data_IF_313978637755
#
_entry.id   IF_313978637755
#
_cell.length_a   1.000
_cell.length_b   1.000
_cell.length_c   1.000
_cell.angle_alpha   90.00
_cell.angle_beta   90.00
_cell.angle_gamma   90.00
#
_symmetry.space_group_name_H-M   'P 1'
#
loop_
_entity.id
_entity.type
_entity.pdbx_description
1 polymer ?
#
# COMPACT_ATOMS: atom_id res chain seq x y z
N UNK A 1 -18.38 -19.38 -5.25
CA UNK A 1 -16.97 -19.73 -4.40
C UNK A 1 -16.19 -18.45 -5.30
N UNK A 2 -15.69 -19.44 -6.64
CA UNK A 2 -14.99 -18.75 -7.41
C UNK A 2 -15.36 -19.30 -8.82
N UNK A 3 -15.02 -19.02 -9.31
CA UNK A 3 -14.97 -19.13 -11.06
C UNK A 3 -14.04 -19.45 -11.85
N UNK A 4 -13.94 -20.79 -12.55
CA UNK A 4 -12.65 -21.21 -12.56
C UNK A 4 -12.70 -21.87 -14.50
N UNK A 5 -11.91 -21.17 -15.34
CA UNK A 5 -11.70 -21.52 -16.82
C UNK A 5 -10.22 -21.95 -17.12
N UNK A 6 -10.30 -22.80 -17.77
CA UNK A 6 -9.02 -23.35 -18.83
C UNK A 6 -8.27 -22.33 -19.95
N UNK A 7 -7.31 -21.83 -20.15
CA UNK A 7 -6.79 -21.11 -21.39
C UNK A 7 -5.67 -21.78 -21.69
N UNK A 8 -5.23 -21.23 -22.70
CA UNK A 8 -3.98 -21.31 -23.72
C UNK A 8 -3.11 -20.25 -23.27
N UNK A 9 -2.11 -20.00 -23.32
CA UNK A 9 -1.23 -18.75 -23.24
C UNK A 9 -0.66 -18.57 -24.73
N UNK A 10 -1.04 -17.21 -25.39
CA UNK A 10 -1.24 -17.10 -26.20
C UNK A 10 0.54 -16.09 -25.89
N UNK A 11 0.31 -15.32 -25.28
CA UNK A 11 2.08 -14.68 -25.66
C UNK A 11 1.98 -13.66 -24.38
N UNK A 12 3.15 -13.71 -24.04
CA UNK A 12 3.68 -12.68 -22.53
C UNK A 12 3.72 -11.78 -23.47
N UNK A 13 2.74 -10.44 -22.55
CA UNK A 13 2.72 -9.01 -23.17
C UNK A 13 3.58 -8.28 -22.26
N UNK A 14 3.50 -8.34 -21.28
CA UNK A 14 5.14 -8.06 -20.42
C UNK A 14 5.15 -9.08 -19.10
N UNK A 15 6.83 -9.07 -18.63
CA UNK A 15 7.02 -9.75 -17.31
C UNK A 15 7.87 -8.63 -16.86
N UNK A 16 8.01 -9.00 -15.41
CA UNK A 16 8.99 -8.71 -14.47
C UNK A 16 9.28 -9.76 -13.12
N UNK A 17 10.37 -8.84 -12.30
CA UNK A 17 10.29 -9.72 -11.40
C UNK A 17 9.26 -10.32 -10.40
N UNK A 18 8.79 -11.43 -10.29
CA UNK A 18 7.56 -11.97 -9.33
C UNK A 18 6.33 -11.84 -9.89
N UNK A 19 6.16 -11.17 -11.24
CA UNK A 19 4.80 -11.59 -12.33
C UNK A 19 5.01 -11.52 -13.29
N UNK A 20 3.79 -11.98 -13.99
CA UNK A 20 3.55 -11.89 -15.62
C UNK A 20 2.64 -11.59 -15.96
N UNK A 21 2.62 -10.76 -16.78
CA UNK A 21 0.73 -10.29 -17.67
C UNK A 21 1.11 -10.99 -19.10
N UNK A 22 -0.27 -11.80 -19.04
CA UNK A 22 -0.26 -12.76 -20.68
C UNK A 22 -1.51 -12.76 -21.24
N UNK A 23 -1.25 -12.57 -22.70
CA UNK A 23 -2.59 -12.44 -23.22
C UNK A 23 -2.61 -14.35 -23.00
N UNK A 24 -4.36 -14.58 -22.92
CA UNK A 24 -4.87 -16.02 -23.15
C UNK A 24 -5.90 -15.75 -23.82
N UNK A 25 -5.99 -17.89 -24.52
CA UNK A 25 -7.26 -17.90 -25.49
C UNK A 25 -7.89 -18.56 -24.42
N UNK A 26 -9.24 -17.93 -24.25
CA UNK A 26 -10.69 -18.95 -23.30
C UNK A 26 -11.60 -18.80 -24.00
N UNK A 27 -11.53 -19.96 -24.81
CA UNK A 27 -12.53 -20.21 -25.92
C UNK A 27 -11.95 -19.78 -27.35
N UNK A 28 -13.19 -18.78 -27.38
CA UNK A 28 -12.73 -17.76 -28.86
C UNK A 28 -12.38 -16.18 -28.60
N UNK A 29 -12.14 -15.58 -27.17
CA UNK A 29 -11.64 -14.75 -26.62
C UNK A 29 -10.26 -14.53 -26.14
N UNK A 30 -9.84 -13.90 -26.26
CA UNK A 30 -8.20 -13.36 -26.22
C UNK A 30 -8.56 -12.42 -24.64
N UNK A 31 -8.33 -12.64 -23.66
CA UNK A 31 -8.08 -11.87 -22.35
C UNK A 31 -7.18 -11.94 -21.73
N UNK A 32 -6.72 -10.63 -20.84
CA UNK A 32 -5.77 -11.09 -19.47
C UNK A 32 -5.25 -11.51 -18.63
N UNK A 33 -4.25 -12.04 -17.93
CA UNK A 33 -4.12 -12.95 -17.19
C UNK A 33 -3.01 -12.44 -16.44
N UNK A 34 -2.81 -12.55 -15.16
CA UNK A 34 -1.63 -12.34 -14.11
C UNK A 34 -1.18 -13.76 -13.86
N UNK A 35 0.19 -13.97 -13.58
CA UNK A 35 0.61 -15.38 -13.90
C UNK A 35 1.83 -14.42 -12.66
N UNK A 36 1.98 -15.49 -11.11
CA UNK A 36 2.79 -15.11 -10.18
C UNK A 36 3.63 -16.30 -9.98
N UNK A 37 4.92 -16.64 -11.08
CA UNK A 37 5.90 -17.59 -11.32
C UNK A 37 6.57 -18.45 -10.12
N UNK A 38 6.32 -17.68 -8.92
CA UNK A 38 6.67 -18.14 -7.45
C UNK A 38 5.33 -19.21 -6.77
N UNK A 39 4.59 -19.04 -7.68
CA UNK A 39 3.25 -20.04 -7.14
C UNK A 39 3.09 -21.01 -7.93
N UNK A 40 3.34 -20.56 -9.03
CA UNK A 40 2.52 -21.14 -10.28
C UNK A 40 3.22 -21.50 -11.55
N UNK A 41 4.92 -21.06 -11.05
CA UNK A 41 6.02 -21.39 -12.30
C UNK A 41 5.61 -20.67 -13.45
N UNK A 42 6.72 -20.18 -14.22
CA UNK A 42 6.88 -19.47 -15.35
C UNK A 42 5.85 -19.72 -16.60
N UNK A 43 4.78 -19.11 -16.84
CA UNK A 43 4.01 -19.56 -17.76
C UNK A 43 4.58 -18.86 -19.47
N UNK A 44 4.84 -19.96 -20.17
CA UNK A 44 4.94 -19.55 -21.66
C UNK A 44 3.98 -19.75 -22.66
N UNK A 45 4.15 -19.23 -23.92
CA UNK A 45 3.32 -19.14 -24.95
C UNK A 45 2.88 -20.87 -25.37
N UNK A 46 2.05 -21.52 -25.28
CA UNK A 46 1.45 -22.48 -25.74
C UNK A 46 0.97 -23.31 -24.73
N UNK A 47 1.39 -23.15 -23.22
CA UNK A 47 1.25 -23.68 -22.01
C UNK A 47 -0.27 -23.42 -21.64
N UNK A 48 -0.88 -24.61 -21.30
CA UNK A 48 -2.11 -24.62 -21.07
C UNK A 48 -2.08 -24.19 -19.20
N UNK A 49 -3.06 -23.40 -18.98
CA UNK A 49 -2.84 -22.89 -17.72
C UNK A 49 -4.83 -22.84 -16.90
N UNK A 50 -5.03 -22.73 -15.87
CA UNK A 50 -6.06 -23.16 -14.92
C UNK A 50 -6.38 -21.43 -14.80
N UNK A 51 -7.09 -20.14 -14.88
CA UNK A 51 -7.66 -19.01 -14.13
C UNK A 51 -8.58 -19.17 -13.18
N UNK A 52 -8.67 -18.49 -12.44
CA UNK A 52 -9.79 -17.84 -11.49
C UNK A 52 -9.99 -16.53 -12.00
N UNK A 53 -11.48 -16.78 -13.28
CA UNK A 53 -12.01 -15.53 -13.69
C UNK A 53 -13.27 -14.91 -13.13
N UNK A 54 -13.36 -15.20 -12.09
CA UNK A 54 -14.05 -14.70 -11.02
C UNK A 54 -14.68 -13.24 -10.80
N UNK A 55 -13.20 -12.45 -10.63
CA UNK A 55 -13.54 -10.34 -10.53
C UNK A 55 -13.94 -10.22 -12.07
N UNK A 56 -13.56 -11.01 -13.24
CA UNK A 56 -13.57 -10.25 -14.48
C UNK A 56 -15.11 -10.76 -14.67
N UNK A 57 -15.50 -11.77 -14.34
CA UNK A 57 -17.03 -12.39 -14.74
C UNK A 57 -18.07 -11.37 -13.88
N UNK A 58 -17.63 -11.44 -12.77
CA UNK A 58 -18.32 -10.36 -12.13
C UNK A 58 -18.52 -8.42 -12.27
N UNK A 59 -17.27 -8.26 -13.24
CA UNK A 59 -17.11 -6.63 -13.51
C UNK A 59 -16.48 -6.20 -12.64
N UNK A 60 -15.38 -6.77 -11.39
CA UNK A 60 -14.89 -6.16 -10.66
C UNK A 60 -13.96 -5.34 -11.00
N UNK A 61 -13.55 -4.51 -10.22
CA UNK A 61 -12.27 -3.28 -10.55
C UNK A 61 -10.93 -4.18 -10.08
N UNK A 62 -10.75 -5.27 -10.85
CA UNK A 62 -9.14 -6.12 -11.09
C UNK A 62 -8.72 -5.48 -12.00
N UNK A 63 -8.77 -4.28 -12.48
CA UNK A 63 -8.07 -4.18 -14.16
C UNK A 63 -8.19 -4.73 -15.15
N UNK A 64 -9.43 -6.01 -15.27
CA UNK A 64 -9.55 -6.86 -15.95
C UNK A 64 -8.78 -7.88 -16.49
N UNK A 65 -7.95 -8.40 -15.68
CA UNK A 65 -7.39 -9.57 -15.65
C UNK A 65 -7.75 -10.21 -14.48
N UNK A 66 -7.69 -11.81 -15.21
CA UNK A 66 -7.74 -13.44 -14.73
C UNK A 66 -6.51 -13.80 -14.03
N UNK A 67 -6.38 -14.51 -12.99
CA UNK A 67 -5.16 -15.04 -12.31
C UNK A 67 -4.86 -16.28 -12.21
N UNK A 68 -3.73 -16.75 -12.82
CA UNK A 68 -3.62 -18.11 -13.23
C UNK A 68 -3.49 -18.96 -11.90
N UNK A 69 -3.73 -20.02 -11.60
CA UNK A 69 -4.05 -20.35 -10.12
C UNK A 69 -3.31 -22.01 -10.53
N UNK A 70 -2.99 -22.45 -12.02
CA UNK A 70 -2.01 -23.35 -12.21
C UNK A 70 -1.42 -23.74 -13.40
N UNK A 71 -0.88 -24.10 -14.13
CA UNK A 71 -0.12 -24.28 -15.42
C UNK A 71 -0.06 -25.49 -15.31
N UNK A 72 -0.59 -26.25 -16.63
CA UNK A 72 -0.23 -27.92 -16.31
C UNK A 72 1.57 -28.30 -16.84
N UNK A 73 2.27 -27.64 -17.50
CA UNK A 73 3.57 -27.90 -17.73
C UNK A 73 4.23 -28.01 -16.19
N UNK A 74 3.89 -27.14 -15.42
CA UNK A 74 4.59 -27.11 -14.11
C UNK A 74 4.01 -28.23 -13.10
N UNK A 75 4.59 -29.40 -13.02
CA UNK A 75 4.44 -30.07 -12.09
C UNK A 75 5.16 -30.40 -10.82
N UNK A 76 6.39 -29.32 -10.21
CA UNK A 76 6.66 -29.00 -8.86
C UNK A 76 7.58 -27.45 -9.52
N UNK A 77 7.35 -27.05 -8.28
CA UNK A 77 8.33 -25.96 -7.56
C UNK A 77 9.03 -26.39 -6.39
N UNK A 78 10.46 -25.89 -6.73
CA UNK A 78 11.44 -26.16 -5.23
C UNK A 78 10.86 -25.15 -4.28
N UNK A 79 10.98 -25.51 -2.97
CA UNK A 79 10.89 -24.20 -1.53
C UNK A 79 12.66 -23.88 -1.64
N UNK A 80 11.91 -22.03 -1.53
CA UNK A 80 13.31 -21.35 -1.19
C UNK A 80 14.11 -22.23 -0.03
N UNK A 81 15.05 -21.96 0.08
CA UNK A 81 16.43 -22.49 1.28
C UNK A 81 15.96 -22.08 2.45
N UNK A 82 15.22 -21.15 3.11
CA UNK A 82 15.16 -20.23 3.91
C UNK A 82 14.10 -19.63 4.52
N UNK A 83 13.23 -19.77 6.03
CA UNK A 83 12.50 -19.24 6.46
C UNK A 83 11.29 -20.80 6.46
N UNK A 84 10.44 -20.46 7.04
CA UNK A 84 9.32 -21.64 7.60
C UNK A 84 7.97 -21.43 7.83
N UNK A 85 8.20 -19.63 7.98
CA UNK A 85 6.72 -19.16 7.92
C UNK A 85 5.97 -19.30 6.63
N UNK A 86 4.79 -19.58 7.07
CA UNK A 86 3.69 -19.27 5.77
C UNK A 86 2.74 -18.44 5.80
N UNK A 87 2.19 -17.62 4.76
CA UNK A 87 1.68 -16.91 4.24
C UNK A 87 0.72 -17.56 3.21
N UNK A 88 -0.59 -17.11 3.45
CA UNK A 88 -1.77 -17.17 2.88
C UNK A 88 -2.17 -18.74 2.87
N UNK A 89 -2.24 -19.06 4.68
CA UNK A 89 -2.12 -20.20 5.38
C UNK A 89 -3.60 -20.68 4.98
N UNK A 90 -3.50 -22.12 4.76
CA UNK A 90 -4.73 -23.02 4.95
C UNK A 90 -5.67 -23.10 3.70
N UNK A 91 -4.30 -22.20 2.08
CA UNK A 91 -5.29 -22.21 1.21
C UNK A 91 -4.42 -22.90 0.42
N UNK A 92 -5.31 -23.64 -1.01
CA UNK A 92 -4.23 -24.11 -1.85
C UNK A 92 -2.96 -23.48 -2.69
N UNK A 93 -3.08 -21.97 -2.34
CA UNK A 93 -2.00 -21.16 -2.75
C UNK A 93 -0.84 -20.77 -1.77
N UNK A 94 -0.95 -21.50 -0.29
CA UNK A 94 -0.03 -21.00 0.91
C UNK A 94 1.67 -21.20 -0.03
N UNK A 95 2.08 -19.92 0.61
CA UNK A 95 3.21 -20.09 0.43
C UNK A 95 4.41 -19.75 1.86
N UNK A 96 5.45 -20.22 1.46
CA UNK A 96 6.93 -19.97 2.76
C UNK A 96 7.49 -18.70 2.17
N UNK A 97 7.87 -18.52 3.25
CA UNK A 97 8.71 -17.09 3.72
C UNK A 97 9.46 -17.37 4.32
N UNK A 98 10.72 -16.66 4.31
CA UNK A 98 11.95 -16.12 5.31
C UNK A 98 11.00 -14.66 6.02
N UNK A 99 10.49 -14.34 7.38
CA UNK A 99 10.52 -13.74 8.24
C UNK A 99 11.42 -13.14 8.67
N UNK A 100 11.36 -11.73 8.96
CA UNK A 100 12.33 -10.66 9.57
C UNK A 100 12.30 -11.54 11.21
N UNK A 101 11.63 -11.86 12.07
CA UNK A 101 11.40 -12.50 13.15
C UNK A 101 12.49 -13.87 13.29
N UNK A 102 12.77 -14.96 12.00
CA UNK A 102 13.49 -15.25 11.86
C UNK A 102 14.91 -14.90 11.53
N UNK A 103 15.09 -14.04 11.17
CA UNK A 103 16.39 -13.42 10.76
C UNK A 103 16.94 -12.96 12.09
N UNK A 104 16.15 -12.00 12.55
CA UNK A 104 16.35 -11.71 14.27
C UNK A 104 16.60 -12.92 14.92
N UNK A 105 15.84 -13.85 15.07
CA UNK A 105 16.38 -14.79 15.97
C UNK A 105 17.89 -15.59 15.79
N UNK A 106 17.90 -15.51 14.36
CA UNK A 106 19.57 -15.83 13.78
C UNK A 106 20.64 -15.14 14.02
N UNK A 107 20.22 -13.64 13.62
CA UNK A 107 21.55 -13.04 14.34
C UNK A 107 21.64 -13.24 15.82
N UNK A 108 20.72 -12.58 16.61
CA UNK A 108 21.08 -12.68 18.09
C UNK A 108 19.91 -13.18 18.90
N UNK A 109 19.51 -14.40 19.25
CA UNK A 109 18.53 -14.95 19.85
C UNK A 109 18.12 -14.14 21.26
N UNK A 110 18.97 -13.20 21.67
CA UNK A 110 18.69 -12.23 23.50
C UNK A 110 18.00 -11.00 22.62
N UNK A 111 18.47 -10.62 21.26
CA UNK A 111 17.63 -9.35 21.04
C UNK A 111 16.18 -10.22 20.53
N UNK A 112 15.90 -11.00 20.13
CA UNK A 112 14.81 -11.01 19.55
C UNK A 112 13.78 -11.86 20.89
N UNK A 113 14.03 -11.60 21.83
CA UNK A 113 13.05 -11.87 23.30
C UNK A 113 13.19 -10.85 23.81
N UNK A 114 14.34 -9.70 23.74
CA UNK A 114 14.12 -8.38 24.24
C UNK A 114 12.72 -7.58 24.00
N UNK A 115 12.43 -6.98 24.99
CA UNK A 115 11.46 -5.66 24.65
C UNK A 115 12.05 -4.46 23.75
N UNK A 116 11.25 -4.45 22.58
CA UNK A 116 11.77 -3.02 21.85
C UNK A 116 11.66 -1.86 22.30
N UNK A 117 12.67 -1.12 22.20
CA UNK A 117 12.72 0.32 22.74
C UNK A 117 12.07 0.93 21.76
N UNK A 118 11.29 1.03 20.69
CA UNK A 118 10.62 1.65 20.40
C UNK A 118 11.60 2.36 18.95
N UNK A 119 10.34 3.23 18.52
CA UNK A 119 10.55 3.85 17.26
C UNK A 119 11.66 5.17 17.26
N UNK A 120 11.76 5.72 18.60
CA UNK A 120 12.64 6.42 18.56
C UNK A 120 12.04 8.27 17.99
N UNK A 121 10.55 8.03 17.99
CA UNK A 121 9.73 9.58 17.38
C UNK A 121 10.21 8.95 15.84
N UNK A 122 10.46 7.92 15.01
CA UNK A 122 10.55 7.92 13.69
C UNK A 122 8.89 8.66 13.38
N UNK A 123 9.00 9.34 12.22
CA UNK A 123 7.83 9.82 11.46
C UNK A 123 6.73 8.16 10.76
N UNK A 124 5.80 7.37 11.09
CA UNK A 124 4.84 6.70 10.31
C UNK A 124 3.94 7.35 9.70
N UNK A 125 4.01 7.40 8.50
CA UNK A 125 3.16 8.02 7.27
C UNK A 125 2.04 7.04 7.58
N UNK A 126 0.60 7.65 7.49
CA UNK A 126 -0.26 6.57 7.11
C UNK A 126 -1.43 6.65 6.33
N UNK A 127 -1.54 6.01 4.74
CA UNK A 127 -2.22 6.23 3.95
C UNK A 127 -3.50 5.08 3.87
N UNK A 128 -4.58 6.04 3.06
CA UNK A 128 -5.80 4.82 3.13
C UNK A 128 -5.87 3.97 1.71
N UNK A 129 -5.06 4.58 0.83
CA UNK A 129 -5.05 4.27 -0.38
C UNK A 129 -3.32 4.18 -1.13
N UNK A 130 -3.53 3.11 -1.72
CA UNK A 130 -2.03 2.92 -2.02
C UNK A 130 -1.73 3.63 -3.25
N UNK A 131 -2.66 4.21 -3.84
CA UNK A 131 -2.46 5.28 -4.93
C UNK A 131 -2.16 6.99 -4.17
N UNK A 132 -1.78 7.06 -2.72
CA UNK A 132 -0.88 7.73 -1.95
C UNK A 132 0.57 7.87 -1.92
N UNK A 133 1.20 6.60 -2.07
CA UNK A 133 2.61 6.63 -1.80
C UNK A 133 3.39 7.07 -2.97
N UNK A 134 3.25 6.78 -4.20
CA UNK A 134 3.90 7.75 -5.39
C UNK A 134 3.47 8.66 -4.87
N UNK A 135 2.96 10.19 -4.66
CA UNK A 135 2.81 11.48 -4.51
C UNK A 135 3.85 11.68 -3.47
N UNK A 136 3.16 11.35 -2.36
CA UNK A 136 4.46 10.83 -1.28
C UNK A 136 5.72 10.90 -1.14
N UNK A 137 5.91 9.54 -1.95
CA UNK A 137 7.71 9.21 -1.83
C UNK A 137 8.36 10.31 -2.73
N UNK A 138 7.59 10.56 -4.10
CA UNK A 138 8.01 11.52 -4.54
C UNK A 138 8.60 12.91 -4.26
N UNK A 139 7.39 13.50 -3.57
CA UNK A 139 7.29 15.11 -3.22
C UNK A 139 8.65 14.94 -1.84
N UNK A 140 8.46 14.02 -0.98
CA UNK A 140 9.76 13.49 -0.20
C UNK A 140 11.21 14.08 -0.62
N UNK A 141 10.89 13.11 -1.53
CA UNK A 141 12.76 12.78 -2.18
C UNK A 141 12.73 14.20 -2.87
N UNK A 142 12.28 14.96 -3.47
CA UNK A 142 12.33 16.17 -3.86
C UNK A 142 12.68 16.92 -2.95
N UNK A 143 12.06 16.96 -1.92
CA UNK A 143 12.64 17.60 -0.75
C UNK A 143 13.82 17.35 0.13
N UNK A 144 14.02 16.55 0.05
CA UNK A 144 15.13 15.49 0.29
C UNK A 144 15.54 14.09 -0.28
N UNK A 145 16.50 14.49 -1.12
CA UNK A 145 16.66 13.16 -2.19
C UNK A 145 17.66 11.73 -0.83
N UNK A 146 17.94 12.50 -0.07
CA UNK A 146 18.80 11.07 1.10
C UNK A 146 18.30 10.98 1.80
N UNK A 147 16.77 10.70 2.16
CA UNK A 147 15.70 10.07 3.06
C UNK A 147 15.54 9.01 2.84
N UNK A 148 15.48 7.89 3.70
CA UNK A 148 15.71 6.64 3.57
C UNK A 148 14.01 6.23 4.20
N UNK A 149 12.88 6.17 2.78
CA UNK A 149 12.25 5.82 2.71
C UNK A 149 11.50 4.12 2.69
N UNK A 150 10.94 3.39 3.69
CA UNK A 150 10.41 2.08 3.87
C UNK A 150 8.88 2.40 3.34
N UNK A 151 8.41 1.80 3.11
CA UNK A 151 6.95 1.46 2.44
C UNK A 151 6.52 -0.12 3.04
N UNK A 152 5.68 0.08 4.43
CA UNK A 152 5.11 -1.33 4.60
C UNK A 152 3.32 -1.47 4.10
N UNK A 153 3.49 -2.43 3.04
CA UNK A 153 2.51 -2.91 2.57
C UNK A 153 1.28 -4.12 4.03
N UNK A 154 0.01 -3.69 4.05
CA UNK A 154 -0.62 -4.49 4.75
C UNK A 154 -1.32 -5.50 3.76
N UNK A 155 -1.85 -6.33 4.72
CA UNK A 155 -2.71 -7.38 3.76
C UNK A 155 -4.70 -7.57 3.83
N UNK A 156 -4.68 -5.92 3.79
CA UNK A 156 -6.05 -5.48 4.01
C UNK A 156 -6.58 -5.00 2.47
N UNK A 157 -5.78 -5.43 1.21
CA UNK A 157 -6.30 -5.28 0.10
C UNK A 157 -5.57 -6.57 -0.71
N UNK A 158 -4.79 -6.35 -1.94
CA UNK A 158 -3.48 -7.12 -2.60
C UNK A 158 -2.97 -7.85 -1.70
N UNK A 159 -2.72 -8.80 -1.59
CA UNK A 159 -1.98 -9.57 -1.06
C UNK A 159 -0.50 -9.82 -1.59
N UNK A 160 0.07 -9.79 -2.80
CA UNK A 160 1.13 -10.04 -3.99
C UNK A 160 1.51 -8.40 -3.96
N UNK A 161 2.63 -7.84 -3.54
CA UNK A 161 3.42 -6.51 -3.62
C UNK A 161 4.02 -6.76 -5.19
N UNK A 162 4.33 -7.86 -5.65
CA UNK A 162 4.74 -7.78 -7.43
C UNK A 162 3.55 -6.70 -8.18
N UNK A 163 2.28 -7.07 -7.48
CA UNK A 163 0.88 -6.61 -8.64
C UNK A 163 1.32 -5.24 -8.74
N UNK A 164 2.03 -4.48 -7.89
CA UNK A 164 2.32 -3.15 -7.56
C UNK A 164 3.24 -2.41 -9.30
N UNK A 165 2.54 -2.09 -9.71
CA UNK A 165 3.69 -1.41 -11.06
C UNK A 165 4.39 -0.05 -10.31
N UNK A 166 3.67 0.77 -9.68
CA UNK A 166 4.02 2.23 -9.03
C UNK A 166 5.28 1.66 -7.94
N UNK A 167 5.25 0.61 -6.76
CA UNK A 167 6.21 0.25 -6.03
C UNK A 167 6.99 -0.31 -7.07
N UNK A 168 7.46 -1.34 -8.13
CA UNK A 168 8.69 -1.51 -8.76
C UNK A 168 9.03 -0.56 -8.98
N UNK A 169 8.11 0.31 -9.66
CA UNK A 169 8.78 1.73 -10.33
C UNK A 169 9.60 2.61 -9.61
N UNK A 170 9.20 3.06 -8.14
CA UNK A 170 9.94 3.55 -7.17
C UNK A 170 10.73 2.58 -6.64
N UNK A 171 11.15 1.25 -6.23
CA UNK A 171 11.95 0.40 -6.25
C UNK A 171 13.32 0.75 -7.60
N UNK A 172 12.96 1.04 -8.32
CA UNK A 172 13.87 1.21 -9.74
C UNK A 172 14.90 1.83 -9.77
N UNK A 173 13.61 3.11 -9.35
CA UNK A 173 14.29 4.21 -9.42
C UNK A 173 15.36 4.62 -8.34
N UNK A 174 15.39 4.07 -7.05
CA UNK A 174 16.06 4.02 -6.16
C UNK A 174 15.30 5.05 -5.13
N UNK A 175 14.08 5.24 -4.90
CA UNK A 175 13.60 5.93 -4.50
C UNK A 175 12.73 5.26 -3.01
N UNK A 176 12.59 4.53 -3.10
CA UNK A 176 12.82 3.54 -1.78
C UNK A 176 13.88 2.80 -0.93
N UNK A 177 14.22 2.92 0.06
CA UNK A 177 15.38 1.97 0.28
C UNK A 177 15.01 0.59 0.86
N UNK A 178 13.48 0.19 0.84
CA UNK A 178 12.89 -1.10 1.12
C UNK A 178 11.44 -1.38 1.07
N UNK A 179 10.90 -2.59 1.19
CA UNK A 179 9.61 -2.79 1.22
C UNK A 179 9.52 -4.08 1.94
N UNK A 180 7.98 -3.48 3.16
CA UNK A 180 8.33 -4.67 4.31
C UNK A 180 6.59 -4.98 3.50
N UNK A 181 6.23 -6.31 3.90
CA UNK A 181 5.17 -7.26 3.65
C UNK A 181 4.89 -8.15 4.77
N UNK A 182 3.56 -6.95 5.75
CA UNK A 182 2.91 -8.11 7.31
C UNK A 182 1.78 -8.59 6.82
N UNK A 183 1.41 -9.54 7.47
CA UNK A 183 0.44 -10.05 7.67
C UNK A 183 0.33 -11.55 6.86
N UNK A 184 -0.67 -11.17 6.08
CA UNK A 184 -0.57 -12.04 4.44
C UNK A 184 -0.22 -12.15 3.62
N UNK A 185 0.19 -10.66 3.40
CA UNK A 185 1.02 -10.19 2.42
C UNK A 185 2.18 -10.33 1.90
N UNK A 186 2.76 -10.29 0.71
CA UNK A 186 4.17 -11.21 0.48
C UNK A 186 4.83 -10.64 -0.70
N UNK A 187 6.10 -10.74 -0.73
CA UNK A 187 6.37 -10.24 -1.95
C UNK A 187 7.50 -9.18 -1.13
N UNK A 188 7.75 -8.53 -0.42
CA UNK A 188 8.59 -7.14 0.09
C UNK A 188 10.50 -7.86 -0.15
N UNK A 189 10.79 -6.75 0.21
CA UNK A 189 12.35 -6.93 0.64
C UNK A 189 12.30 -7.98 1.68
N UNK A 190 11.55 -7.45 3.04
CA UNK A 190 11.60 -8.14 4.09
C UNK A 190 9.79 -8.85 4.32
N UNK A 191 9.29 -9.63 4.99
CA UNK A 191 8.32 -10.12 5.22
C UNK A 191 8.32 -10.72 6.49
N UNK A 192 6.71 -10.02 7.09
CA UNK A 192 6.83 -10.08 8.88
C UNK A 192 5.09 -10.82 9.14
N UNK A 193 5.90 -11.31 9.90
CA UNK A 193 3.92 -11.62 10.68
C UNK A 193 3.54 -10.91 10.87
N UNK A 194 3.41 -9.53 11.71
CA UNK A 194 2.64 -8.36 11.97
C UNK A 194 3.18 -7.00 11.54
N UNK A 195 2.33 -6.07 11.31
CA UNK A 195 2.50 -4.74 11.65
C UNK A 195 3.94 -4.44 12.85
N UNK A 196 3.77 -4.93 14.09
CA UNK A 196 4.92 -4.39 14.46
C UNK A 196 5.65 -4.83 14.41
N UNK A 197 6.06 -6.22 14.21
CA UNK A 197 7.63 -6.52 13.74
C UNK A 197 7.86 -5.82 12.48
N UNK A 198 7.25 -5.45 11.51
CA UNK A 198 7.35 -4.31 10.38
C UNK A 198 8.15 -3.25 10.52
N UNK A 199 7.20 -2.40 11.33
CA UNK A 199 7.98 -1.10 12.29
C UNK A 199 9.32 -1.25 12.47
N UNK A 200 9.21 -2.37 13.15
CA UNK A 200 10.68 -2.76 13.96
C UNK A 200 11.42 -2.97 12.58
N UNK A 201 11.16 -3.75 11.62
CA UNK A 201 12.23 -4.15 10.53
C UNK A 201 12.13 -2.78 9.91
N UNK A 202 11.62 -2.15 9.38
CA UNK A 202 11.38 -0.94 8.50
C UNK A 202 12.45 0.22 9.60
N UNK A 203 12.58 0.03 10.91
CA UNK A 203 13.28 0.93 11.60
C UNK A 203 14.73 0.32 11.68
N UNK A 204 15.15 -0.79 12.05
CA UNK A 204 16.47 -1.46 12.76
C UNK A 204 17.28 -2.27 11.55
N UNK A 205 16.08 -3.03 10.88
CA UNK A 205 17.10 -3.19 9.13
C UNK A 205 17.35 -2.52 8.43
N UNK A 206 15.93 -1.28 7.86
CA UNK A 206 15.95 -1.44 6.51
C UNK A 206 16.39 0.75 7.05
N UNK A 207 16.53 1.04 8.13
CA UNK A 207 17.25 2.34 9.12
C UNK A 207 16.08 3.35 8.42
N UNK A 208 15.15 2.93 8.18
CA UNK A 208 14.30 4.42 7.91
C UNK A 208 14.46 5.66 9.09
N UNK A 209 14.28 6.60 7.86
CA UNK A 209 13.84 7.44 8.26
C UNK A 209 12.40 7.95 8.57
N UNK A 210 11.79 7.81 7.31
CA UNK A 210 10.20 8.05 7.13
C UNK A 210 9.95 6.31 6.62
N UNK A 211 8.44 6.07 7.40
CA UNK A 211 8.21 4.73 7.03
C UNK A 211 6.11 5.29 6.61
N UNK A 212 6.70 4.75 5.81
CA UNK A 212 4.95 4.74 4.88
C UNK A 212 3.99 3.67 4.92
N UNK A 213 2.97 3.46 5.61
CA UNK A 213 1.86 2.59 5.71
C UNK A 213 0.66 2.52 5.23
N UNK A 214 0.76 1.51 4.12
CA UNK A 214 -0.98 1.71 3.44
C UNK A 214 -1.15 -0.19 2.73
N UNK A 215 -2.05 0.13 2.55
CA UNK A 215 -2.60 -1.07 1.84
C UNK A 215 -2.00 -1.39 0.61
N UNK A 216 -2.01 -2.65 -0.29
CA UNK A 216 -1.60 -2.90 -1.47
C UNK A 216 -2.81 -2.32 -2.80
N UNK A 217 -2.60 -2.43 -3.97
CA UNK A 217 -3.92 -2.15 -4.88
C UNK A 217 -4.97 -2.81 -4.29
N UNK A 218 -6.31 -2.40 -4.92
CA UNK A 218 -7.70 -3.41 -4.61
C UNK A 218 -8.12 -3.09 -2.97
N UNK A 219 -8.41 -2.06 -2.33
CA UNK A 219 -8.89 -1.98 -1.30
C UNK A 219 -10.15 -2.62 -1.61
N UNK A 220 -11.21 -2.58 -0.73
CA UNK A 220 -12.21 -2.91 -0.89
C UNK A 220 -13.48 -1.88 0.47
N UNK A 221 -14.29 -1.20 -0.36
CA UNK A 221 -15.37 -0.66 0.38
C UNK A 221 -16.40 -1.06 -0.11
N UNK A 222 -17.35 -1.21 1.11
CA UNK A 222 -18.58 -1.56 0.86
C UNK A 222 -19.17 -0.09 1.14
N UNK A 223 -21.06 0.04 1.17
CA UNK A 223 -21.61 1.34 1.75
C UNK A 223 -21.99 1.44 2.92
N UNK A 224 -21.57 0.21 3.82
CA UNK A 224 -21.67 0.47 5.19
C UNK A 224 -20.60 1.21 6.08
N UNK A 225 -21.37 1.30 7.32
CA UNK A 225 -20.21 2.50 7.97
C UNK A 225 -18.64 1.94 8.71
N UNK A 226 -18.57 0.88 8.90
CA UNK A 226 -17.04 -0.04 8.91
C UNK A 226 -16.76 -0.50 8.33
N UNK A 227 -17.48 -1.28 6.73
CA UNK A 227 -16.98 -2.33 6.04
C UNK A 227 -16.23 -1.81 5.10
N UNK A 228 -14.76 -1.36 5.26
CA UNK A 228 -13.91 -0.90 4.15
C UNK A 228 -12.41 -1.35 5.05
N UNK A 229 -11.82 -1.56 3.65
CA UNK A 229 -10.04 -1.60 4.27
C UNK A 229 -9.23 -0.83 4.67
N UNK A 230 -9.88 0.68 4.55
CA UNK A 230 -8.81 1.80 4.97
C UNK A 230 -9.45 2.41 6.62
N UNK A 231 -10.39 0.86 7.43
CA UNK A 231 -10.59 1.47 8.60
C UNK A 231 -8.89 1.12 9.55
N UNK A 232 -8.46 0.68 9.22
CA UNK A 232 -7.06 0.32 9.44
C UNK A 232 -6.30 1.55 9.87
N UNK A 233 -6.32 2.47 9.10
CA UNK A 233 -6.04 4.03 9.68
C UNK A 233 -5.69 4.43 10.74
N UNK A 234 -6.72 3.80 11.16
CA UNK A 234 -7.20 4.53 12.90
C UNK A 234 -6.34 3.34 13.78
N UNK A 235 -6.32 2.31 13.44
CA UNK A 235 -5.33 0.82 13.98
C UNK A 235 -4.02 1.41 14.11
N UNK A 236 -3.76 1.72 12.95
CA UNK A 236 -1.97 2.19 12.63
C UNK A 236 -1.88 2.92 13.92
N UNK A 237 -2.56 4.25 14.06
CA UNK A 237 -1.97 5.18 14.65
C UNK A 237 -2.16 4.97 16.36
N UNK A 238 -2.43 4.18 16.73
CA UNK A 238 -2.95 2.69 17.91
C UNK A 238 -1.26 2.60 17.98
N UNK A 239 -1.04 1.26 17.29
CA UNK A 239 -0.15 0.70 16.58
C UNK A 239 0.98 1.59 16.76
N UNK A 240 1.34 2.63 16.19
CA UNK A 240 2.73 3.21 16.22
C UNK A 240 2.94 3.66 17.09
N UNK A 241 1.85 4.14 18.08
CA UNK A 241 1.94 5.47 19.50
C UNK A 241 2.44 4.17 20.68
N UNK A 242 2.03 3.17 20.43
CA UNK A 242 2.22 1.97 21.34
C UNK A 242 4.42 1.63 21.39
N UNK A 243 4.35 1.69 20.04
CA UNK A 243 5.91 1.83 19.14
C UNK A 243 6.64 3.16 19.59
N UNK A 244 6.13 4.17 20.25
CA UNK A 244 6.70 5.53 20.49
C UNK A 244 7.17 6.21 19.02
N UNK A 245 6.41 5.96 18.07
CA UNK A 245 6.36 6.31 17.26
C UNK A 245 5.32 7.72 16.56
N UNK A 246 5.84 8.56 15.55
CA UNK A 246 4.90 9.78 15.43
C UNK A 246 4.14 9.61 14.52
N UNK A 247 2.70 9.14 14.25
CA UNK A 247 2.14 8.73 13.38
C UNK A 247 1.32 10.41 12.52
N UNK A 248 2.00 10.31 11.28
CA UNK A 248 1.28 11.33 10.56
C UNK A 248 0.26 10.85 9.16
N UNK A 249 -1.21 11.05 9.08
CA UNK A 249 -1.93 10.53 8.64
C UNK A 249 -2.04 11.49 7.31
N UNK A 250 -2.30 10.86 5.97
CA UNK A 250 -2.71 11.29 5.41
C UNK A 250 -4.85 11.11 4.60
N UNK A 251 -4.88 12.52 5.24
CA UNK A 251 -6.92 12.12 4.55
C UNK A 251 -6.74 11.70 3.38
N UNK A 252 -7.87 10.99 3.17
CA UNK A 252 -8.24 11.35 1.97
C UNK A 252 -9.12 12.51 1.60
N UNK A 253 -9.00 13.19 0.98
CA UNK A 253 -9.72 14.64 0.25
C UNK A 253 -9.73 14.39 -0.87
N UNK A 254 -11.05 14.61 -1.09
CA UNK A 254 -11.40 14.62 -2.64
C UNK A 254 -13.05 15.73 -2.84
N UNK A 255 -12.51 16.83 -3.92
CA UNK A 255 -13.70 17.46 -4.19
C UNK A 255 -14.74 16.85 -5.66
N UNK A 256 -14.13 16.17 -6.16
CA UNK A 256 -14.30 15.22 -7.74
C UNK A 256 -14.78 14.11 -7.65
N UNK A 257 -15.12 13.44 -6.22
CA UNK A 257 -16.02 12.49 -6.07
C UNK A 257 -17.10 12.33 -6.17
N UNK A 258 -18.36 11.74 -7.28
CA UNK A 258 -19.26 12.02 -7.20
C UNK A 258 -20.15 11.66 -5.95
N UNK A 259 -19.61 10.70 -5.43
CA UNK A 259 -20.52 10.24 -3.80
C UNK A 259 -20.12 11.18 -3.10
N UNK A 260 -21.14 11.33 -2.75
CA UNK A 260 -21.39 12.66 -1.63
C UNK A 260 -20.48 12.31 -0.25
N UNK A 261 -20.78 11.39 0.51
CA UNK A 261 -19.45 10.38 1.26
C UNK A 261 -17.81 11.04 1.40
N UNK A 262 -17.61 11.07 -0.13
CA UNK A 262 -16.58 11.08 -0.09
C UNK A 262 -16.03 12.68 -0.56
N UNK A 263 -17.60 13.95 -0.23
CA UNK A 263 -16.58 14.88 -0.89
C UNK A 263 -16.26 15.89 0.53
N UNK A 264 -15.40 16.63 -0.35
CA UNK A 264 -14.08 17.37 0.93
C UNK A 264 -13.84 16.28 1.59
N UNK A 265 -13.59 15.75 3.13
CA UNK A 265 -12.81 14.81 3.82
C UNK A 265 -13.98 13.30 3.76
N UNK A 266 -13.26 12.08 3.42
CA UNK A 266 -13.88 10.89 2.88
C UNK A 266 -14.09 10.75 4.43
N UNK A 267 -15.71 10.14 4.32
CA UNK A 267 -16.22 9.76 5.54
C UNK A 267 -15.46 8.40 5.75
N UNK A 268 -14.48 7.77 5.45
CA UNK A 268 -13.74 6.69 6.15
C UNK A 268 -12.58 7.07 7.13
N UNK A 269 -12.12 8.16 6.17
CA UNK A 269 -11.12 8.75 7.00
C UNK A 269 -11.81 10.14 8.15
N UNK A 270 -12.88 9.84 8.23
CA UNK A 270 -13.69 10.85 9.33
C UNK A 270 -14.07 9.44 10.67
N UNK A 271 -14.39 8.32 9.88
CA UNK A 271 -14.83 7.19 10.52
C UNK A 271 -13.40 6.82 11.39
N UNK A 272 -12.22 6.16 10.22
CA UNK A 272 -11.10 5.41 10.97
C UNK A 272 -10.98 6.60 12.28
N UNK A 273 -10.05 8.11 11.63
CA UNK A 273 -9.72 8.75 12.99
C UNK A 273 -10.72 9.31 13.97
N UNK A 274 -11.82 8.94 13.88
CA UNK A 274 -13.03 9.74 15.11
C UNK A 274 -13.50 8.45 15.43
N UNK A 275 -13.67 7.37 15.21
CA UNK A 275 -14.44 6.09 16.01
C UNK A 275 -13.41 5.14 16.64
N UNK A 276 -11.98 4.86 15.24
CA UNK A 276 -11.59 3.78 15.48
C UNK A 276 -10.32 4.15 16.50
N UNK A 277 -9.63 5.23 15.91
CA UNK A 277 -8.18 5.53 16.62
C UNK A 277 -8.25 6.12 18.23
N UNK A 278 -7.71 5.57 18.75
CA UNK A 278 -7.64 5.58 20.62
C UNK A 278 -7.04 6.73 20.57
N UNK A 279 -5.34 6.81 19.86
CA UNK A 279 -4.56 7.99 20.16
C UNK A 279 -4.99 9.35 19.20
N UNK A 280 -4.00 10.08 19.69
CA UNK A 280 -3.78 11.33 18.56
C UNK A 280 -2.97 11.20 17.58
N UNK A 281 -3.03 11.77 16.27
CA UNK A 281 -2.18 11.68 15.22
C UNK A 281 -1.83 12.79 14.55
N UNK A 282 -0.92 13.48 13.96
CA UNK A 282 -0.64 14.89 13.04
C UNK A 282 -1.49 14.33 11.82
N UNK A 283 -2.00 15.46 11.28
CA UNK A 283 -3.10 15.71 10.25
C UNK A 283 -2.69 16.93 9.57
N UNK A 284 -1.89 16.38 8.62
CA UNK A 284 -1.19 17.92 7.88
C UNK A 284 -2.25 18.09 6.65
N UNK A 285 -2.73 19.23 6.95
CA UNK A 285 -4.37 19.78 5.15
C UNK A 285 -3.18 20.13 4.29
N UNK A 286 -3.68 20.34 3.17
CA UNK A 286 -2.91 20.95 1.97
C UNK A 286 -3.83 22.74 2.56
N UNK A 287 -3.29 23.43 1.98
CA UNK A 287 -3.94 24.72 1.91
C UNK A 287 -4.65 25.34 0.73
N UNK A 288 -5.98 24.52 0.71
CA UNK A 288 -7.15 24.98 -0.43
C UNK A 288 -7.53 25.88 -0.77
N UNK A 289 -8.48 26.80 -1.65
CA UNK A 289 -9.40 27.63 -1.63
C UNK A 289 -10.55 27.46 -0.10
N UNK A 290 -11.02 29.01 -0.11
CA UNK A 290 -11.78 29.24 1.17
C UNK A 290 -12.96 28.33 0.84
N UNK A 291 -13.91 28.62 -0.04
CA UNK A 291 -15.03 27.53 0.31
C UNK A 291 -14.70 26.15 0.69
N UNK A 292 -13.61 25.27 -0.13
CA UNK A 292 -13.31 24.05 0.33
C UNK A 292 -13.01 24.04 1.41
N UNK A 293 -11.87 25.18 2.24
CA UNK A 293 -11.76 24.92 3.50
C UNK A 293 -12.72 25.68 4.43
N UNK A 294 -13.79 26.08 4.13
CA UNK A 294 -14.88 25.97 4.98
C UNK A 294 -15.34 24.32 5.18
N UNK A 295 -15.96 23.95 4.07
CA UNK A 295 -15.90 22.48 4.24
C UNK A 295 -15.35 21.22 4.33
N UNK A 296 -14.22 21.36 4.74
CA UNK A 296 -13.30 20.60 5.60
C UNK A 296 -13.14 21.01 6.80
N UNK A 297 -13.09 22.65 7.10
CA UNK A 297 -13.38 22.68 8.88
C UNK A 297 -14.89 22.20 8.92
N UNK A 298 -15.82 22.37 8.70
CA UNK A 298 -17.37 21.92 9.38
C UNK A 298 -16.97 20.62 9.26
N UNK A 299 -16.56 19.84 8.21
CA UNK A 299 -16.53 17.83 8.47
C UNK A 299 -15.62 17.54 9.53
N UNK A 300 -14.25 18.37 9.81
CA UNK A 300 -13.38 18.75 11.28
C UNK A 300 -14.06 18.57 12.49
N UNK A 301 -14.88 19.46 12.38
CA UNK A 301 -15.74 20.44 13.38
C UNK A 301 -16.47 18.81 14.08
N UNK A 302 -17.50 19.04 13.31
CA UNK A 302 -18.83 17.97 13.33
C UNK A 302 -18.03 16.33 13.67
N UNK A 303 -17.07 16.00 13.37
CA UNK A 303 -16.24 14.85 13.60
C UNK A 303 -15.44 14.31 14.64
N UNK A 304 -15.74 15.85 15.53
CA UNK A 304 -14.89 16.12 16.79
C UNK A 304 -13.37 15.92 16.52
N UNK A 305 -12.46 15.90 15.26
CA UNK A 305 -11.24 15.38 14.97
C UNK A 305 -10.34 16.63 15.35
N UNK A 306 -11.34 17.70 15.44
CA UNK A 306 -10.57 18.91 15.72
C UNK A 306 -9.80 19.08 17.52
N UNK A 307 -10.50 18.35 17.79
CA UNK A 307 -10.30 17.84 19.55
C UNK A 307 -8.85 16.85 19.96
N UNK A 308 -9.33 15.76 18.71
CA UNK A 308 -8.74 14.87 19.08
C UNK A 308 -7.09 14.58 18.11
N UNK A 309 -6.74 15.28 17.00
CA UNK A 309 -5.88 15.25 16.39
C UNK A 309 -5.53 16.52 16.18
N UNK A 310 -3.81 16.49 15.99
CA UNK A 310 -3.19 17.72 15.66
C UNK A 310 -3.18 18.14 14.18
N UNK A 311 -4.05 19.01 13.91
CA UNK A 311 -4.62 19.44 12.26
C UNK A 311 -3.49 20.22 12.35
N UNK A 312 -2.66 20.40 11.16
CA UNK A 312 -1.42 21.36 10.35
C UNK A 312 -1.96 21.75 9.10
N UNK A 313 -2.08 23.19 9.04
CA UNK A 313 -2.33 23.93 7.63
C UNK A 313 -0.74 23.94 6.85
N UNK A 314 -0.65 23.13 5.74
CA UNK A 314 0.91 23.06 5.51
C UNK A 314 0.11 24.16 4.18
N UNK A 315 1.31 25.55 4.51
CA UNK A 315 1.18 26.67 3.42
C UNK A 315 2.60 26.00 2.91
N UNK A 316 1.93 26.66 1.18
CA UNK A 316 2.52 26.16 -0.23
C UNK A 316 3.56 24.91 -0.01
N UNK A 317 2.69 23.06 -0.20
CA UNK A 317 3.90 22.01 -0.59
C UNK A 317 4.27 22.94 -1.90
N UNK A 318 5.30 22.65 -2.04
CA UNK A 318 6.47 23.65 -2.82
C UNK A 318 5.29 23.31 -4.22
N UNK A 319 5.39 24.14 -5.42
CA UNK A 319 5.11 24.04 -6.37
C UNK A 319 5.82 23.10 -7.67
N UNK A 320 5.60 21.91 -7.04
CA UNK A 320 5.90 20.91 -7.81
C UNK A 320 5.51 20.82 -9.18
N UNK A 321 6.20 21.20 -10.07
CA UNK A 321 5.97 20.99 -11.31
C UNK A 321 5.37 19.67 -11.99
N UNK A 322 4.37 19.20 -11.58
CA UNK A 322 3.60 17.81 -11.30
C UNK A 322 3.61 17.30 -12.95
N UNK A 323 4.15 17.96 -13.75
CA UNK A 323 4.13 17.63 -15.04
C UNK A 323 4.98 17.03 -15.95
N UNK A 324 6.11 16.59 -15.42
CA UNK A 324 7.01 15.87 -15.94
C UNK A 324 7.96 14.55 -14.54
N UNK A 325 7.39 14.35 -14.04
CA UNK A 325 7.93 13.37 -13.42
C UNK A 325 7.41 11.53 -14.71
N UNK A 326 8.30 11.53 -15.66
CA UNK A 326 7.82 11.59 -16.67
C UNK A 326 7.52 9.49 -16.98
N UNK A 327 7.81 8.95 -15.76
CA UNK A 327 7.51 7.98 -15.38
C UNK A 327 6.65 7.34 -14.90
N UNK A 328 6.04 8.50 -14.29
CA UNK A 328 4.68 7.57 -12.98
C UNK A 328 3.29 8.27 -13.63
N UNK A 329 2.61 7.20 -13.76
CA UNK A 329 0.99 7.76 -13.88
C UNK A 329 0.20 7.80 -12.72
N UNK A 330 -0.01 8.58 -12.12
CA UNK A 330 -0.54 8.77 -11.01
C UNK A 330 -2.01 9.08 -10.93
N UNK A 331 -2.79 8.44 -10.72
CA UNK A 331 -3.83 8.25 -10.57
C UNK A 331 -4.92 7.38 -9.06
N UNK A 332 -5.55 8.12 -8.76
CA UNK A 332 -6.35 7.45 -8.06
C UNK A 332 -7.92 7.27 -8.62
N UNK A 333 -8.91 5.61 -8.27
CA UNK A 333 -10.10 5.95 -8.70
C UNK A 333 -10.44 6.21 -10.18
N UNK A 334 -9.46 5.83 -11.28
CA UNK A 334 -9.38 6.24 -12.55
C UNK A 334 -9.38 7.54 -12.97
N UNK A 335 -8.92 8.89 -11.65
CA UNK A 335 -8.91 10.04 -11.96
C UNK A 335 -7.19 9.98 -11.61
N UNK A 336 -6.73 11.30 -12.17
CA UNK A 336 -5.58 11.87 -12.52
C UNK A 336 -5.35 13.10 -11.57
N UNK A 337 -4.29 13.24 -11.54
CA UNK A 337 -3.83 15.15 -10.73
C UNK A 337 -4.93 16.22 -11.17
N UNK A 338 -5.02 15.97 -12.12
CA UNK A 338 -5.73 17.52 -13.13
C UNK A 338 -7.54 17.46 -12.79
N UNK A 339 -7.87 16.18 -12.99
CA UNK A 339 -8.95 15.42 -12.33
C UNK A 339 -9.51 15.64 -10.86
N UNK A 340 -8.71 15.39 -10.11
CA UNK A 340 -8.78 15.52 -8.45
C UNK A 340 -7.37 16.15 -7.60
N UNK A 341 -6.87 16.99 -7.77
CA UNK A 341 -5.77 17.50 -7.46
C UNK A 341 -5.78 17.76 -5.90
N UNK A 342 -6.98 17.63 -5.18
CA UNK A 342 -7.08 17.71 -4.02
C UNK A 342 -6.35 16.60 -3.02
N UNK A 343 -6.63 15.59 -3.94
CA UNK A 343 -6.02 14.05 -3.36
C UNK A 343 -4.69 14.07 -3.65
N UNK A 344 -3.97 14.81 -4.15
CA UNK A 344 -2.59 14.52 -4.53
C UNK A 344 -2.10 15.54 -3.99
N UNK A 345 -2.67 16.77 -3.36
CA UNK A 345 -1.77 18.02 -3.04
C UNK A 345 -1.70 17.81 -1.50
N UNK A 346 -2.77 16.62 -1.06
CA UNK A 346 -3.03 16.26 0.86
C UNK A 346 -1.33 15.37 0.64
N UNK A 347 -1.25 14.48 -0.26
CA UNK A 347 -0.16 13.62 0.16
C UNK A 347 1.02 14.39 0.04
N UNK A 348 0.96 15.25 -0.85
CA UNK A 348 2.19 16.25 -1.07
C UNK A 348 2.30 16.89 0.35
N UNK A 349 1.46 17.65 1.11
CA UNK A 349 0.97 18.20 2.19
C UNK A 349 1.42 17.38 3.16
N UNK A 350 1.26 16.01 3.69
CA UNK A 350 1.96 15.33 4.12
C UNK A 350 3.20 14.74 4.42
N UNK A 351 3.98 15.13 3.24
CA UNK A 351 5.34 14.79 3.01
C UNK A 351 6.23 15.71 3.52
N UNK A 352 5.55 17.11 2.75
CA UNK A 352 6.59 18.42 3.25
C UNK A 352 6.02 18.63 5.05
N UNK A 353 5.08 18.83 5.63
CA UNK A 353 4.85 17.95 7.26
C UNK A 353 5.87 17.16 7.66
N UNK A 354 5.94 15.82 7.27
CA UNK A 354 6.94 14.85 7.42
C UNK A 354 8.17 15.39 7.46
N UNK A 355 8.94 16.04 6.24
CA UNK A 355 10.23 16.59 6.39
C UNK A 355 10.64 17.29 7.39
N UNK A 356 9.94 18.16 7.85
CA UNK A 356 9.86 18.91 8.67
C UNK A 356 10.03 19.05 10.45
N UNK A 357 9.49 17.81 10.59
CA UNK A 357 9.48 16.53 11.87
C UNK A 357 10.37 15.76 12.23
N UNK A 358 10.98 15.44 10.97
CA UNK A 358 12.01 14.34 10.77
C UNK A 358 13.64 14.91 11.76
N UNK A 359 13.76 14.36 13.14
CA UNK A 359 14.75 14.95 13.67
C UNK A 359 16.09 15.09 12.92
N UNK A 360 16.58 16.32 13.04
CA UNK A 360 18.10 16.65 12.58
C UNK A 360 18.92 15.68 13.03
N UNK A 361 19.62 14.82 12.78
CA UNK A 361 20.77 13.74 13.20
C UNK A 361 22.05 14.35 13.51
#
# INVERSE_FOLDING_TARGET
MISVETGIVEKIIWAREGIQCLEVKLGDKREKALNYPCLTGTALPGHRVILNTTAVQLGLGSGGYHFVMANYIVNSLPLSSNGHIIKMRYTPLQCKVQVYEEILGSKNSSSALSKYEGLKNVPVVIGELHSMVAPFVLTLKMLNPTRRIVYIMTDSAALPLYLSDTISCLKNDSLLEGTVTCGHAFGGDLETVNIYTALMAAREELKADVIFVAPGPGVVGTCTRYGYSGIEQGEHIDRVRKLQGLPVVIPRISFSDARTRHYGLSHHTLTALGEIASESAFLPLPLLDRDKMVVIYRQLKISGLLGKHKIVIVNKPQRLKFFQIKNFRLQTMGRGVKDDPAFFVTAMAAASFTERIIPVH
#
